data_IF_131722593759
#
_entry.id   IF_131722593759
#
_cell.length_a   1.000
_cell.length_b   1.000
_cell.length_c   1.000
_cell.angle_alpha   90.00
_cell.angle_beta   90.00
_cell.angle_gamma   90.00
#
_symmetry.space_group_name_H-M   'P 1'
#
loop_
_entity.id
_entity.type
_entity.pdbx_description
1 polymer ?
#
# COMPACT_ATOMS: atom_id res chain seq x y z
N UNK A 1 14.26 8.42 20.74
CA UNK A 1 12.48 8.57 20.30
C UNK A 1 12.34 7.67 19.32
N UNK A 2 11.10 6.96 20.41
CA UNK A 2 10.50 5.99 19.80
C UNK A 2 9.42 5.86 18.19
N UNK A 3 10.51 5.49 17.37
CA UNK A 3 9.76 5.56 16.05
C UNK A 3 8.84 5.01 15.97
N UNK A 4 7.65 4.78 14.78
CA UNK A 4 6.61 3.86 14.31
C UNK A 4 7.08 2.28 14.06
N UNK A 5 6.67 1.41 14.83
CA UNK A 5 7.22 0.00 13.54
C UNK A 5 6.55 -0.59 12.61
N UNK A 6 6.93 -1.07 11.38
CA UNK A 6 6.37 -1.47 10.21
C UNK A 6 4.83 -1.94 10.44
N UNK A 7 5.03 -2.86 11.78
CA UNK A 7 3.77 -3.15 11.58
C UNK A 7 2.61 -2.74 12.05
N UNK A 8 3.16 -1.08 13.12
CA UNK A 8 2.17 -0.12 12.76
C UNK A 8 1.55 0.71 11.91
N UNK A 9 2.43 0.84 10.94
CA UNK A 9 2.30 1.29 9.82
C UNK A 9 1.45 0.82 9.20
N UNK A 10 2.09 -0.73 8.60
CA UNK A 10 1.06 -1.31 8.31
C UNK A 10 -0.69 -1.61 8.59
N UNK A 11 -1.02 -1.91 9.94
CA UNK A 11 -2.30 -1.66 10.27
C UNK A 11 -2.81 -0.37 10.28
N UNK A 12 -2.61 0.87 10.38
CA UNK A 12 -3.04 1.90 9.63
C UNK A 12 -3.41 2.13 8.05
N UNK A 13 -2.11 1.56 7.27
CA UNK A 13 -2.50 1.27 6.02
C UNK A 13 -3.74 0.41 5.55
N UNK A 14 -4.16 -0.39 6.67
CA UNK A 14 -4.55 -1.44 6.13
C UNK A 14 -6.30 -0.91 6.82
N UNK A 15 -6.39 -0.29 7.41
CA UNK A 15 -7.97 0.63 7.76
C UNK A 15 -8.18 1.48 6.69
N UNK A 16 -7.49 2.09 5.72
CA UNK A 16 -8.08 2.46 4.65
C UNK A 16 -8.84 1.77 3.84
N UNK A 17 -9.92 1.98 3.05
CA UNK A 17 -11.09 1.46 2.38
C UNK A 17 -10.37 1.07 1.03
N UNK A 18 -9.27 2.02 0.62
CA UNK A 18 -8.82 1.60 -0.92
C UNK A 18 -7.85 0.68 -1.18
N UNK A 19 -7.38 0.23 0.43
CA UNK A 19 -6.40 -1.22 0.38
C UNK A 19 -7.20 -1.90 0.28
N UNK A 20 -6.59 -2.32 -1.21
CA UNK A 20 -7.07 -3.89 -1.00
C UNK A 20 -6.03 -5.00 -0.02
N UNK A 21 -4.86 -4.88 -0.35
CA UNK A 21 -4.10 -5.59 0.43
C UNK A 21 -2.57 -4.99 0.98
N UNK A 22 -1.53 -5.23 1.96
CA UNK A 22 -0.72 -4.44 2.63
C UNK A 22 0.20 -5.63 3.06
N UNK A 23 1.26 -5.48 2.66
CA UNK A 23 2.37 -6.77 2.95
C UNK A 23 3.58 -5.84 3.85
N UNK A 24 4.03 -6.07 4.48
CA UNK A 24 5.57 -6.42 5.01
C UNK A 24 6.43 -6.86 4.03
N UNK A 25 7.21 -6.70 3.51
CA UNK A 25 8.11 -7.36 2.88
C UNK A 25 9.94 -7.35 3.22
N UNK A 26 10.76 -8.30 2.76
CA UNK A 26 11.98 -8.08 3.05
C UNK A 26 12.19 -7.51 1.48
N UNK A 27 13.66 -6.61 1.58
CA UNK A 27 14.28 -6.08 0.38
C UNK A 27 14.74 -4.93 0.96
N UNK A 28 14.66 -3.68 -0.44
CA UNK A 28 15.23 -2.65 -0.39
C UNK A 28 13.82 -1.45 0.11
N UNK A 29 12.85 -2.22 0.41
CA UNK A 29 11.66 -1.32 0.94
C UNK A 29 10.80 -2.36 1.70
N UNK A 30 10.21 -1.38 3.04
CA UNK A 30 9.49 -2.55 3.90
C UNK A 30 7.87 -2.87 3.83
N UNK A 31 7.69 -2.21 2.95
CA UNK A 31 5.86 -2.83 2.51
C UNK A 31 6.08 -2.28 0.97
N UNK A 32 4.79 -3.65 0.44
CA UNK A 32 4.41 -3.07 -0.58
C UNK A 32 2.87 -3.01 -0.04
N UNK A 33 2.13 -2.12 -1.16
CA UNK A 33 0.60 -1.83 -0.88
C UNK A 33 -0.09 -2.29 -2.22
N UNK A 34 -1.43 -2.37 -2.49
CA UNK A 34 -1.79 -2.64 -3.53
C UNK A 34 -3.50 -1.78 -3.09
N UNK A 35 -3.62 -1.06 -4.33
CA UNK A 35 -4.64 0.12 -4.28
C UNK A 35 -5.63 -0.30 -5.30
N UNK A 36 -6.83 0.31 -5.44
CA UNK A 36 -7.84 -0.09 -6.12
C UNK A 36 -8.64 1.30 -5.52
N UNK A 37 -8.57 2.26 -7.28
CA UNK A 37 -8.67 3.18 -7.57
C UNK A 37 -8.96 3.30 -9.06
N UNK A 38 -10.47 4.50 -8.55
CA UNK A 38 -11.33 4.44 -10.46
C UNK A 38 -9.97 4.84 -11.57
N UNK A 39 -8.79 5.65 -11.46
CA UNK A 39 -8.02 6.71 -11.46
C UNK A 39 -7.11 6.89 -11.33
N UNK A 40 -6.50 7.31 -11.80
CA UNK A 40 -4.57 7.63 -11.83
C UNK A 40 -4.87 9.20 -10.91
N UNK A 41 -5.78 10.01 -11.08
CA UNK A 41 -6.05 11.42 -10.16
C UNK A 41 -6.48 10.98 -8.89
N UNK A 42 -7.47 10.31 -8.82
CA UNK A 42 -7.58 9.31 -7.31
C UNK A 42 -6.40 8.46 -6.66
N UNK A 43 -5.81 7.60 -7.41
CA UNK A 43 -5.08 7.23 -6.70
C UNK A 43 -4.18 8.19 -6.26
N UNK A 44 -3.28 9.16 -6.94
CA UNK A 44 -2.56 10.49 -6.78
C UNK A 44 -2.92 10.53 -5.15
N UNK A 45 -4.14 11.12 -4.99
CA UNK A 45 -5.19 11.69 -3.82
C UNK A 45 -4.93 11.05 -2.78
N UNK A 46 -5.06 9.56 -3.01
CA UNK A 46 -4.98 8.13 -1.72
C UNK A 46 -3.54 8.93 -1.30
N UNK A 47 -2.28 8.56 -2.36
CA UNK A 47 -0.96 8.43 -1.81
C UNK A 47 -0.60 9.53 -1.30
N UNK A 48 -0.97 10.61 -1.72
CA UNK A 48 -0.25 12.01 -1.29
C UNK A 48 -1.03 12.56 0.00
N UNK A 49 -2.15 12.35 0.07
CA UNK A 49 -3.04 12.94 0.87
C UNK A 49 -3.60 12.17 2.37
N UNK A 50 -3.29 11.01 1.90
CA UNK A 50 -3.66 9.48 3.25
C UNK A 50 -2.60 9.10 3.29
N UNK A 51 -1.72 8.54 2.53
CA UNK A 51 -0.85 7.58 3.10
C UNK A 51 0.36 8.23 3.46
N UNK A 52 1.06 8.66 2.50
CA UNK A 52 2.31 9.77 3.47
C UNK A 52 1.98 10.40 4.19
N UNK A 53 0.64 11.00 4.89
CA UNK A 53 0.32 11.56 5.97
C UNK A 53 0.24 10.57 7.23
N UNK A 54 0.17 9.44 7.23
CA UNK A 54 0.65 8.60 8.16
C UNK A 54 1.85 8.74 8.33
N UNK A 55 2.17 8.77 9.65
CA UNK A 55 3.49 8.97 10.71
C UNK A 55 4.04 7.59 10.36
N UNK A 56 4.92 7.85 10.02
CA UNK A 56 6.27 6.46 9.97
C UNK A 56 6.37 5.88 8.47
N UNK A 57 5.35 6.52 7.47
CA UNK A 57 5.84 6.62 6.07
C UNK A 57 6.81 7.78 5.60
N UNK A 58 8.41 7.29 5.28
CA UNK A 58 9.21 8.05 4.76
C UNK A 58 8.74 8.51 3.65
N UNK A 59 8.80 7.48 2.54
CA UNK A 59 8.67 7.38 1.61
C UNK A 59 7.76 6.10 0.63
N UNK A 60 7.82 6.93 -0.68
CA UNK A 60 6.63 5.67 -1.69
C UNK A 60 7.12 6.14 -2.98
N UNK A 61 7.30 4.66 -3.60
CA UNK A 61 6.79 4.42 -5.03
C UNK A 61 5.16 3.95 -5.46
N UNK A 62 5.26 4.48 -6.35
CA UNK A 62 3.55 4.19 -7.06
C UNK A 62 3.93 3.04 -8.59
N UNK A 63 3.28 2.23 -7.90
CA UNK A 63 3.28 1.18 -9.49
C UNK A 63 1.90 1.28 -10.14
N UNK A 64 1.96 1.81 -11.14
CA UNK A 64 0.63 1.28 -12.27
C UNK A 64 0.48 0.15 -12.81
N UNK A 65 -0.66 -0.76 -12.48
CA UNK A 65 -0.71 -1.73 -13.35
C UNK A 65 -1.25 -1.52 -14.19
N UNK A 66 -0.62 -1.65 -15.60
CA UNK A 66 -1.65 -1.83 -16.71
C UNK A 66 -2.51 -2.75 -17.39
N UNK A 67 -2.29 -3.91 -16.81
CA UNK A 67 -3.12 -5.06 -17.53
C UNK A 67 -2.71 -6.08 -16.30
N UNK A 68 -3.55 -7.29 -15.82
CA UNK A 68 -3.59 -8.07 -14.46
C UNK A 68 -3.58 -9.17 -14.77
N UNK A 69 -2.92 -10.19 -15.56
CA UNK A 69 -2.80 -11.68 -16.08
C UNK A 69 -3.72 -12.32 -15.19
N UNK A 70 -2.69 -12.67 -14.06
CA UNK A 70 -3.67 -13.65 -12.79
C UNK A 70 -3.84 -12.55 -11.86
N UNK A 71 -4.98 -12.52 -10.92
CA UNK A 71 -5.46 -12.27 -9.59
C UNK A 71 -6.09 -13.32 -9.01
N UNK A 72 -5.27 -13.68 -7.43
CA UNK A 72 -6.24 -14.57 -6.26
C UNK A 72 -5.39 -14.63 -4.84
N UNK A 73 -5.99 -14.73 -4.26
CA UNK A 73 -5.47 -15.26 -2.61
C UNK A 73 -5.56 -16.59 -2.37
N UNK A 74 -6.27 -17.31 -3.41
CA UNK A 74 -6.44 -18.73 -3.41
C UNK A 74 -5.51 -19.73 -4.43
N UNK A 75 -5.24 -20.45 -4.02
CA UNK A 75 -4.68 -21.94 -4.73
C UNK A 75 -5.96 -22.40 -5.41
N UNK A 76 -5.68 -22.52 -7.04
CA UNK A 76 -6.15 -23.71 -7.50
C UNK A 76 -5.74 -25.08 -7.22
N UNK A 77 -6.22 -25.55 -5.95
CA UNK A 77 -5.96 -26.84 -5.77
C UNK A 77 -6.78 -27.91 -6.57
#
# INVERSE_FOLDING_TARGET
>A
SFGFTQREVAEKISKLPEIQEVHIIAGDWDMIAKIREKDVESLGRIVLDKIREIEGVKETVSLIVFESIKETTFLSV
#
